data_IF_636847772842
#
_entry.id   IF_636847772842
#
_cell.length_a   1.000
_cell.length_b   1.000
_cell.length_c   1.000
_cell.angle_alpha   90.00
_cell.angle_beta   90.00
_cell.angle_gamma   90.00
#
_symmetry.space_group_name_H-M   'P 1'
#
loop_
_entity.id
_entity.type
_entity.pdbx_description
1 polymer ?
#
# COMPACT_ATOMS: atom_id res chain seq x y z
N UNK A 1 1.04 28.49 -8.36
CA UNK A 1 1.10 29.73 -8.36
C UNK A 1 2.95 29.47 -8.11
N UNK A 2 3.51 29.87 -9.05
CA UNK A 2 5.17 30.35 -9.62
C UNK A 2 4.97 30.45 -11.07
N UNK A 3 5.46 31.81 -11.21
CA UNK A 3 5.28 32.57 -12.76
C UNK A 3 6.21 32.27 -13.61
N UNK A 4 6.29 32.45 -14.74
CA UNK A 4 7.48 32.29 -15.94
C UNK A 4 7.36 33.54 -16.95
N UNK A 5 8.31 34.19 -16.96
CA UNK A 5 8.36 35.78 -18.27
C UNK A 5 9.16 34.95 -19.26
N UNK A 6 8.55 35.39 -20.06
CA UNK A 6 8.64 35.40 -21.41
C UNK A 6 8.48 36.81 -22.36
N UNK A 7 9.23 37.35 -22.72
CA UNK A 7 9.45 38.67 -23.73
C UNK A 7 8.67 38.60 -24.84
N UNK A 8 8.33 39.73 -25.05
CA UNK A 8 7.22 40.16 -26.61
C UNK A 8 7.98 40.59 -27.42
N UNK A 9 8.09 40.18 -28.43
CA UNK A 9 8.92 40.86 -29.81
C UNK A 9 8.36 40.10 -30.60
N UNK A 10 7.48 41.01 -31.84
CA UNK A 10 7.85 41.33 -33.38
C UNK A 10 6.36 39.96 -33.60
N UNK A 11 5.13 40.30 -33.26
CA UNK A 11 4.25 40.56 -34.13
C UNK A 11 3.53 41.84 -34.66
N UNK A 12 3.67 42.56 -35.44
CA UNK A 12 3.31 43.20 -36.75
C UNK A 12 4.01 44.05 -37.87
N UNK A 13 3.51 43.60 -39.21
CA UNK A 13 3.53 44.44 -40.06
C UNK A 13 3.07 43.40 -41.38
N UNK A 14 2.22 43.61 -42.17
CA UNK A 14 2.12 43.37 -43.46
C UNK A 14 1.87 45.09 -43.99
N UNK A 15 2.35 45.46 -44.87
CA UNK A 15 0.98 45.40 -46.16
C UNK A 15 2.12 45.07 -47.68
N UNK A 16 1.67 44.14 -48.24
CA UNK A 16 0.65 44.37 -49.46
C UNK A 16 0.81 45.67 -49.99
N UNK A 17 1.91 45.35 -51.58
CA UNK A 17 1.90 46.72 -52.67
C UNK A 17 1.46 45.43 -53.50
N UNK A 18 0.52 45.79 -54.45
CA UNK A 18 0.32 45.82 -55.67
C UNK A 18 1.09 46.52 -56.89
N UNK A 19 1.53 45.62 -57.87
CA UNK A 19 2.04 46.72 -59.19
C UNK A 19 1.32 45.80 -60.31
N UNK A 20 0.39 46.38 -61.15
CA UNK A 20 -0.16 46.38 -62.29
C UNK A 20 1.19 46.53 -63.16
N UNK A 21 1.44 45.18 -64.08
CA UNK A 21 1.75 46.06 -65.55
C UNK A 21 1.50 45.24 -66.65
N UNK A 22 0.32 45.61 -67.72
CA UNK A 22 -0.07 45.66 -68.99
C UNK A 22 0.98 44.93 -70.10
N UNK A 23 0.19 44.03 -71.12
CA UNK A 23 0.54 43.08 -71.83
C UNK A 23 1.53 43.88 -72.71
N UNK A 24 1.88 43.42 -73.32
CA UNK A 24 2.03 43.24 -75.37
C UNK A 24 2.79 42.32 -75.89
N UNK A 25 2.84 41.37 -76.35
CA UNK A 25 3.60 40.65 -77.57
C UNK A 25 3.14 39.01 -77.61
N UNK A 26 2.38 39.44 -79.03
CA UNK A 26 2.36 37.99 -79.34
C UNK A 26 3.74 38.63 -80.82
N UNK A 27 4.13 36.88 -80.86
CA UNK A 27 3.51 36.17 -82.07
C UNK A 27 3.32 34.80 -82.38
N UNK A 28 2.10 34.58 -83.38
CA UNK A 28 1.82 33.13 -83.84
C UNK A 28 3.20 32.91 -84.18
N UNK A 29 2.80 30.94 -83.91
CA UNK A 29 3.65 29.97 -84.80
C UNK A 29 2.92 28.56 -84.78
N UNK A 30 1.99 28.41 -86.14
CA UNK A 30 1.06 26.85 -85.97
C UNK A 30 1.96 25.97 -85.56
N UNK A 31 1.06 25.28 -84.26
CA UNK A 31 1.82 23.65 -84.31
C UNK A 31 0.07 22.71 -84.28
N UNK A 32 -0.57 22.47 -84.94
CA UNK A 32 -0.81 20.96 -85.29
C UNK A 32 -1.50 20.77 -83.79
N UNK A 33 -3.26 20.85 -83.29
CA UNK A 33 -3.67 20.07 -82.13
C UNK A 33 -3.73 18.11 -83.03
N UNK A 34 -3.26 17.78 -82.30
CA UNK A 34 -3.40 15.95 -82.19
C UNK A 34 -5.13 16.25 -81.43
N UNK A 35 -6.33 16.36 -81.59
CA UNK A 35 -7.10 15.91 -80.31
C UNK A 35 -6.97 14.27 -80.16
N UNK A 36 -6.28 13.76 -79.67
CA UNK A 36 -6.41 12.13 -78.97
C UNK A 36 -7.48 12.17 -77.71
N UNK A 37 -8.62 12.27 -77.91
CA UNK A 37 -9.44 11.94 -76.85
C UNK A 37 -8.60 11.05 -75.97
N UNK A 38 -8.64 11.66 -75.24
CA UNK A 38 -8.42 11.64 -73.46
C UNK A 38 -9.35 10.87 -72.86
N UNK A 39 -9.20 9.28 -72.99
CA UNK A 39 -10.44 8.35 -72.47
C UNK A 39 -10.04 8.76 -70.97
N UNK A 40 -10.83 9.61 -70.30
CA UNK A 40 -10.97 9.27 -68.55
C UNK A 40 -11.28 7.93 -68.65
N UNK A 41 -9.85 7.50 -68.82
CA UNK A 41 -10.28 5.61 -68.11
C UNK A 41 -10.70 5.90 -66.32
N UNK A 42 -11.72 5.46 -66.12
CA UNK A 42 -12.53 5.64 -65.17
C UNK A 42 -11.05 4.71 -64.24
N UNK A 43 -10.40 4.73 -63.66
CA UNK A 43 -9.68 3.62 -63.14
C UNK A 43 -10.47 3.47 -61.13
N UNK A 44 -11.00 3.10 -61.53
CA UNK A 44 -12.08 2.37 -60.36
C UNK A 44 -12.51 1.18 -60.98
N UNK A 45 -11.41 -0.02 -61.69
CA UNK A 45 -11.32 -1.65 -61.66
C UNK A 45 -11.52 -1.57 -60.22
N UNK A 46 -12.72 -1.95 -59.71
CA UNK A 46 -12.87 -2.40 -58.41
C UNK A 46 -12.39 -3.95 -58.48
N UNK A 47 -10.89 -4.51 -57.93
CA UNK A 47 -10.37 -5.31 -58.21
C UNK A 47 -10.48 -5.90 -56.71
N UNK A 48 -11.37 -6.82 -56.65
CA UNK A 48 -11.56 -7.73 -55.41
C UNK A 48 -9.89 -8.14 -54.81
N UNK A 49 -8.81 -7.59 -55.06
CA UNK A 49 -7.75 -7.79 -54.04
C UNK A 49 -7.92 -7.46 -52.28
N UNK A 50 -9.20 -7.07 -52.16
CA UNK A 50 -9.20 -6.79 -50.38
C UNK A 50 -8.38 -7.63 -49.07
N UNK A 51 -8.12 -6.80 -48.34
CA UNK A 51 -6.69 -7.41 -47.79
C UNK A 51 -7.85 -7.64 -46.15
N UNK A 52 -7.17 -8.66 -45.60
CA UNK A 52 -7.66 -8.50 -44.68
C UNK A 52 -7.28 -7.99 -43.62
N UNK A 53 -8.65 -7.11 -42.64
CA UNK A 53 -8.63 -6.64 -41.54
C UNK A 53 -7.26 -7.12 -40.37
N UNK A 54 -6.89 -7.64 -40.05
CA UNK A 54 -5.71 -7.69 -39.24
C UNK A 54 -4.53 -7.58 -39.90
N UNK A 55 -3.99 -7.14 -41.04
CA UNK A 55 -3.20 -6.79 -42.10
C UNK A 55 -3.61 -5.40 -42.41
N UNK A 56 -3.98 -4.87 -42.01
CA UNK A 56 -4.85 -3.05 -42.09
C UNK A 56 -4.61 -2.83 -40.97
N UNK A 57 -4.98 -3.67 -39.89
CA UNK A 57 -4.82 -3.05 -38.16
C UNK A 57 -3.61 -3.08 -38.45
N UNK A 58 -2.72 -4.13 -38.43
CA UNK A 58 -1.00 -4.58 -38.42
C UNK A 58 -0.42 -3.36 -38.90
N UNK A 59 -0.51 -2.56 -40.42
CA UNK A 59 -0.12 -1.24 -40.85
C UNK A 59 -0.20 -0.47 -39.82
N UNK A 60 -1.41 0.23 -39.42
CA UNK A 60 -1.92 1.10 -38.84
C UNK A 60 -1.17 1.57 -36.84
N UNK A 61 -1.36 0.06 -36.62
CA UNK A 61 -0.70 0.21 -35.19
C UNK A 61 0.64 0.27 -34.43
N UNK A 62 1.28 -1.09 -35.97
CA UNK A 62 2.60 -1.27 -35.21
C UNK A 62 3.43 -0.16 -35.54
N UNK A 63 4.46 0.21 -35.05
CA UNK A 63 5.76 1.01 -34.66
C UNK A 63 6.60 0.06 -35.30
N UNK A 64 7.83 0.65 -36.38
CA UNK A 64 8.60 -0.29 -36.72
C UNK A 64 9.25 -1.02 -35.67
N UNK A 65 9.95 -2.09 -35.83
CA UNK A 65 10.44 -3.36 -34.67
C UNK A 65 11.81 -2.63 -34.57
N UNK A 66 12.01 -1.92 -35.43
CA UNK A 66 13.30 -1.29 -34.56
C UNK A 66 12.80 0.29 -33.74
N UNK A 67 11.90 0.79 -34.10
CA UNK A 67 11.33 2.10 -33.33
C UNK A 67 10.91 1.44 -32.16
N UNK A 68 10.14 0.08 -31.88
CA UNK A 68 10.05 -0.01 -30.72
C UNK A 68 11.07 -0.70 -29.48
N UNK A 69 11.73 -1.18 -30.01
CA UNK A 69 12.89 -2.01 -29.22
C UNK A 69 13.70 -0.69 -28.69
N UNK A 70 13.98 0.15 -29.13
CA UNK A 70 14.47 1.43 -28.68
C UNK A 70 13.55 1.97 -28.26
N UNK A 71 12.67 2.20 -27.45
CA UNK A 71 11.67 3.08 -27.26
C UNK A 71 11.37 4.53 -27.49
N UNK A 72 11.51 4.22 -29.23
CA UNK A 72 11.64 5.59 -30.33
C UNK A 72 9.47 6.10 -30.01
N UNK A 73 9.14 5.68 -29.80
CA UNK A 73 7.09 5.72 -29.66
C UNK A 73 6.78 6.38 -28.82
N UNK A 74 6.44 7.72 -28.50
CA UNK A 74 5.47 7.94 -27.24
C UNK A 74 4.77 6.89 -27.18
N UNK A 75 4.38 6.32 -25.74
CA UNK A 75 3.39 6.02 -25.18
C UNK A 75 2.11 6.49 -25.01
N UNK A 76 1.77 7.66 -25.13
CA UNK A 76 0.70 8.42 -25.40
C UNK A 76 0.24 8.46 -26.59
N UNK A 77 -1.01 8.06 -26.64
CA UNK A 77 -1.98 8.14 -27.92
C UNK A 77 -1.88 6.79 -28.98
N UNK A 78 -1.59 5.83 -28.55
CA UNK A 78 -1.47 4.48 -29.07
C UNK A 78 -3.02 3.70 -29.84
N UNK A 79 -2.77 4.23 -30.81
CA UNK A 79 -4.52 3.89 -31.65
C UNK A 79 -4.69 2.07 -30.96
N UNK A 80 -5.74 2.25 -30.19
CA UNK A 80 -6.42 0.81 -30.04
C UNK A 80 -7.20 0.42 -30.81
N UNK A 81 -6.86 -1.03 -31.50
CA UNK A 81 -7.57 -2.04 -31.89
C UNK A 81 -8.75 -2.20 -32.08
N UNK A 82 -9.48 -1.76 -33.00
CA UNK A 82 -11.10 -2.01 -32.68
C UNK A 82 -11.43 -2.86 -33.69
N UNK A 83 -12.04 -4.48 -33.14
CA UNK A 83 -12.98 -4.77 -33.58
C UNK A 83 -13.97 -4.48 -34.29
N UNK A 84 -13.97 -5.09 -35.80
CA UNK A 84 -15.33 -4.06 -36.58
C UNK A 84 -16.46 -5.56 -36.58
N UNK A 85 -15.76 -6.56 -36.50
CA UNK A 85 -17.08 -7.51 -36.46
C UNK A 85 -17.57 -7.14 -35.25
N UNK A 86 -17.04 -7.30 -34.17
CA UNK A 86 -18.15 -7.24 -32.61
C UNK A 86 -19.17 -6.36 -32.78
N UNK A 87 -20.09 -6.74 -32.24
CA UNK A 87 -21.55 -6.33 -32.64
C UNK A 87 -22.74 -6.56 -34.09
N UNK A 88 -21.69 -6.99 -35.09
CA UNK A 88 -22.51 -7.53 -36.20
C UNK A 88 -23.12 -8.76 -36.01
N UNK A 89 -24.48 -8.88 -36.92
CA UNK A 89 -25.12 -10.25 -36.58
C UNK A 89 -25.23 -10.53 -38.50
N UNK A 90 -24.96 -12.05 -38.65
CA UNK A 90 -24.99 -12.41 -39.90
C UNK A 90 -26.51 -12.38 -40.44
N UNK A 91 -26.83 -11.79 -41.82
CA UNK A 91 -28.06 -11.43 -42.24
C UNK A 91 -28.39 -9.90 -42.29
N UNK A 92 -28.09 -9.53 -40.76
CA UNK A 92 -28.47 -7.81 -40.72
C UNK A 92 -27.48 -6.83 -41.68
N UNK A 93 -28.00 -6.11 -43.21
CA UNK A 93 -27.20 -5.35 -43.86
C UNK A 93 -27.94 -4.04 -43.66
N UNK A 94 -27.36 -3.20 -44.22
CA UNK A 94 -28.12 -1.84 -44.58
C UNK A 94 -29.60 -1.81 -45.22
N UNK A 95 -29.78 -3.10 -45.71
CA UNK A 95 -30.87 -3.09 -45.87
C UNK A 95 -31.82 -4.14 -44.44
N UNK A 96 -33.18 -3.68 -44.12
CA UNK A 96 -33.60 -4.03 -43.14
C UNK A 96 -34.60 -5.76 -43.50
N UNK A 97 -33.52 -6.60 -43.89
CA UNK A 97 -34.58 -7.95 -44.44
C UNK A 97 -34.28 -9.06 -43.43
N UNK A 98 -35.35 -9.41 -43.23
CA UNK A 98 -35.61 -10.84 -42.42
C UNK A 98 -35.08 -11.94 -42.76
N UNK A 99 -34.33 -12.82 -42.67
CA UNK A 99 -33.53 -13.74 -43.60
C UNK A 99 -34.04 -14.93 -42.23
N UNK A 100 -35.07 -16.05 -42.77
CA UNK A 100 -35.63 -16.61 -41.62
C UNK A 100 -34.38 -18.16 -41.72
N UNK A 101 -34.01 -18.58 -40.28
CA UNK A 101 -32.91 -19.04 -40.24
C UNK A 101 -31.79 -18.56 -40.25
N UNK A 102 -31.85 -17.41 -40.37
CA UNK A 102 -30.23 -16.35 -40.23
C UNK A 102 -30.56 -15.45 -38.84
N UNK A 103 -31.64 -14.36 -39.48
CA UNK A 103 -31.76 -13.24 -38.37
C UNK A 103 -32.72 -13.76 -37.62
N UNK A 104 -33.88 -14.11 -38.38
CA UNK A 104 -35.09 -14.16 -37.75
C UNK A 104 -35.08 -15.93 -37.39
N UNK A 105 -35.57 -16.43 -36.20
CA UNK A 105 -35.30 -17.82 -35.66
C UNK A 105 -36.86 -18.25 -36.52
N UNK A 106 -36.15 -19.67 -37.12
CA UNK A 106 -37.03 -20.16 -37.81
C UNK A 106 -38.47 -20.95 -36.96
N UNK A 107 -38.15 -20.86 -35.58
CA UNK A 107 -39.38 -21.45 -34.72
C UNK A 107 -39.33 -19.99 -33.19
N UNK A 108 -40.60 -19.62 -33.12
CA UNK A 108 -40.54 -19.13 -32.01
C UNK A 108 -40.94 -19.60 -30.61
N UNK A 109 -40.17 -19.84 -30.40
CA UNK A 109 -39.93 -20.11 -28.70
C UNK A 109 -39.29 -18.96 -27.75
N UNK A 110 -40.12 -18.70 -26.89
CA UNK A 110 -39.58 -17.19 -26.23
C UNK A 110 -38.62 -17.92 -24.72
N UNK A 111 -38.74 -19.31 -24.86
CA UNK A 111 -38.12 -20.11 -23.27
C UNK A 111 -36.30 -20.32 -23.73
N UNK A 112 -35.82 -20.43 -24.94
CA UNK A 112 -34.74 -20.17 -24.86
C UNK A 112 -33.67 -18.70 -24.85
N UNK A 113 -34.69 -17.98 -25.21
CA UNK A 113 -33.63 -16.32 -24.64
C UNK A 113 -33.78 -16.23 -23.36
N UNK A 114 -34.64 -16.58 -22.39
CA UNK A 114 -34.54 -16.40 -21.06
C UNK A 114 -33.13 -16.96 -20.61
N UNK A 115 -32.96 -18.65 -21.07
CA UNK A 115 -32.30 -19.26 -20.00
C UNK A 115 -30.84 -18.69 -20.78
N UNK A 116 -30.41 -18.03 -22.16
CA UNK A 116 -29.24 -17.26 -22.18
C UNK A 116 -29.21 -16.39 -21.60
N UNK A 117 -29.93 -15.35 -21.72
CA UNK A 117 -29.26 -14.10 -20.64
C UNK A 117 -29.19 -14.22 -19.31
N UNK A 118 -29.86 -15.22 -18.38
CA UNK A 118 -29.51 -15.99 -16.86
C UNK A 118 -27.83 -16.39 -16.92
N UNK A 119 -27.18 -17.35 -18.15
CA UNK A 119 -25.97 -17.65 -18.38
C UNK A 119 -24.98 -16.58 -18.56
N UNK A 120 -25.35 -15.15 -19.36
CA UNK A 120 -24.81 -14.10 -19.49
C UNK A 120 -24.24 -12.86 -18.23
N UNK A 121 -25.54 -13.13 -17.47
CA UNK A 121 -25.41 -12.38 -16.29
C UNK A 121 -24.63 -12.95 -15.18
N UNK A 122 -24.28 -14.14 -15.38
CA UNK A 122 -23.33 -15.22 -14.14
C UNK A 122 -22.48 -15.21 -14.16
N UNK A 123 -22.09 -15.26 -15.79
CA UNK A 123 -20.29 -15.05 -16.11
C UNK A 123 -19.90 -13.25 -15.80
N UNK A 124 -20.57 -12.63 -15.28
CA UNK A 124 -20.16 -11.02 -15.32
C UNK A 124 -19.18 -10.85 -13.35
N UNK A 125 -20.14 -11.82 -12.95
CA UNK A 125 -20.12 -11.74 -11.45
C UNK A 125 -18.62 -12.11 -11.08
N UNK A 126 -17.57 -11.43 -10.97
CA UNK A 126 -16.42 -11.77 -10.43
C UNK A 126 -16.36 -11.82 -8.67
N UNK A 127 -16.41 -13.12 -7.93
CA UNK A 127 -16.71 -12.41 -6.54
C UNK A 127 -15.07 -12.25 -5.90
N UNK A 128 -15.07 -11.24 -5.35
CA UNK A 128 -14.01 -10.71 -4.55
C UNK A 128 -13.72 -11.83 -3.49
N UNK A 129 -12.72 -12.97 -3.09
CA UNK A 129 -12.40 -13.95 -2.20
C UNK A 129 -11.80 -12.93 -1.21
N UNK A 130 -12.59 -13.36 0.11
CA UNK A 130 -12.16 -12.56 1.19
C UNK A 130 -11.73 -13.59 1.96
N UNK A 131 -10.53 -13.20 2.30
CA UNK A 131 -9.44 -14.30 2.91
C UNK A 131 -9.88 -14.89 3.91
N UNK A 132 -9.93 -16.52 4.30
CA UNK A 132 -9.93 -17.30 4.93
C UNK A 132 -9.46 -17.40 6.33
N UNK A 133 -10.35 -17.97 7.58
CA UNK A 133 -9.64 -17.15 8.58
C UNK A 133 -8.31 -18.23 9.12
N UNK A 134 -8.03 -19.33 8.02
CA UNK A 134 -6.79 -20.15 8.39
C UNK A 134 -5.55 -18.71 8.01
N UNK A 135 -5.66 -17.89 7.10
CA UNK A 135 -5.07 -16.87 6.70
C UNK A 135 -4.19 -15.98 7.88
N UNK A 136 -4.49 -15.94 8.56
CA UNK A 136 -4.56 -15.30 9.76
C UNK A 136 -3.21 -15.63 10.28
N UNK A 137 -2.17 -14.64 10.50
CA UNK A 137 -0.79 -14.88 10.86
C UNK A 137 0.18 -15.61 9.67
N UNK A 138 -0.40 -16.18 8.42
CA UNK A 138 0.24 -16.23 8.00
C UNK A 138 0.77 -15.17 6.61
N UNK A 139 2.20 -15.32 6.39
CA UNK A 139 2.63 -14.02 5.41
C UNK A 139 4.23 -15.08 4.58
N UNK A 140 4.26 -14.52 3.36
CA UNK A 140 5.54 -14.90 2.65
C UNK A 140 5.73 -13.30 1.64
N UNK A 141 6.83 -13.62 1.20
CA UNK A 141 7.53 -12.59 0.69
C UNK A 141 7.96 -13.41 -0.46
N UNK A 142 8.06 -12.60 -1.80
CA UNK A 142 8.61 -13.29 -3.16
C UNK A 142 9.06 -12.67 -4.21
N UNK A 143 10.36 -12.87 -4.70
CA UNK A 143 10.59 -11.72 -6.34
C UNK A 143 10.73 -12.18 -7.30
N UNK A 144 10.50 -11.66 -8.58
CA UNK A 144 10.17 -12.81 -9.91
C UNK A 144 10.55 -11.15 -10.78
N UNK A 145 11.34 -12.07 -10.95
CA UNK A 145 11.96 -11.33 -12.61
C UNK A 145 10.98 -11.80 -13.67
N UNK A 146 10.53 -10.97 -14.67
CA UNK A 146 10.47 -10.81 -16.36
C UNK A 146 10.32 -10.04 -16.68
N UNK A 147 10.57 -10.29 -18.36
CA UNK A 147 10.28 -9.24 -19.35
C UNK A 147 9.32 -8.18 -19.52
N UNK A 148 8.22 -9.13 -18.94
CA UNK A 148 6.65 -8.60 -18.28
C UNK A 148 6.13 -8.65 -17.53
N UNK A 149 5.90 -7.41 -16.83
CA UNK A 149 5.07 -6.73 -15.45
C UNK A 149 4.10 -8.28 -14.86
N UNK A 150 3.19 -8.09 -15.99
CA UNK A 150 2.08 -9.48 -15.39
C UNK A 150 2.83 -10.55 -14.80
N UNK A 151 3.72 -11.39 -15.92
CA UNK A 151 4.76 -12.45 -15.90
C UNK A 151 5.55 -12.27 -14.65
N UNK A 152 6.35 -11.37 -14.28
CA UNK A 152 7.11 -10.64 -12.89
C UNK A 152 6.38 -10.94 -11.85
N UNK A 153 5.03 -10.41 -11.82
CA UNK A 153 4.16 -10.53 -10.73
C UNK A 153 3.65 -11.74 -10.84
N UNK A 154 3.27 -12.70 -11.88
CA UNK A 154 2.81 -14.44 -11.38
C UNK A 154 4.17 -14.63 -10.62
N UNK A 155 5.17 -14.50 -10.93
CA UNK A 155 6.25 -15.46 -10.69
C UNK A 155 6.55 -14.83 -9.01
N UNK A 156 6.13 -13.79 -8.65
CA UNK A 156 6.15 -13.08 -7.36
C UNK A 156 5.53 -13.73 -6.60
N UNK A 157 4.18 -13.62 -6.86
CA UNK A 157 2.91 -14.45 -5.97
C UNK A 157 3.08 -16.26 -5.88
N UNK A 158 3.22 -16.67 -7.26
CA UNK A 158 3.60 -18.25 -6.39
C UNK A 158 4.80 -18.72 -5.78
N UNK A 159 5.92 -17.60 -5.95
CA UNK A 159 7.08 -17.74 -4.67
C UNK A 159 7.20 -17.60 -3.51
N UNK A 160 5.84 -16.40 -3.14
CA UNK A 160 5.68 -16.29 -1.88
C UNK A 160 4.54 -17.05 -1.20
N UNK A 161 3.66 -17.81 -2.44
CA UNK A 161 2.86 -18.56 -1.64
C UNK A 161 3.77 -19.88 -1.27
N UNK A 162 4.78 -20.15 -1.53
CA UNK A 162 5.91 -21.55 -1.53
C UNK A 162 6.94 -21.00 -0.01
N UNK A 163 6.33 -19.93 0.55
CA UNK A 163 7.93 -19.21 1.30
C UNK A 163 7.08 -18.62 2.00
N UNK A 164 5.81 -19.42 2.72
CA UNK A 164 4.77 -18.62 3.72
C UNK A 164 5.75 -19.15 5.40
N UNK A 165 5.34 -18.16 5.97
CA UNK A 165 5.67 -18.27 7.73
C UNK A 165 4.87 -18.01 8.49
N UNK A 166 4.56 -18.65 9.72
CA UNK A 166 3.50 -18.58 10.75
C UNK A 166 4.41 -17.42 11.59
N UNK A 167 3.70 -16.23 11.88
CA UNK A 167 3.73 -15.08 13.16
C UNK A 167 2.60 -15.19 13.89
N UNK A 168 2.87 -15.48 15.03
CA UNK A 168 2.38 -15.63 16.36
C UNK A 168 2.06 -13.80 16.48
N UNK A 169 0.89 -13.05 16.86
CA UNK A 169 0.35 -12.07 17.21
C UNK A 169 -0.27 -12.33 18.66
N UNK A 170 0.17 -11.02 19.31
CA UNK A 170 -0.17 -11.07 20.77
C UNK A 170 -1.46 -10.88 20.80
N UNK A 171 -2.60 -10.68 21.83
CA UNK A 171 -4.01 -10.44 21.87
C UNK A 171 -4.55 -10.80 20.42
N UNK A 172 -4.33 -10.62 19.31
CA UNK A 172 -4.99 -10.74 17.59
C UNK A 172 -4.84 -9.52 17.59
N UNK A 173 -3.95 -8.55 18.00
CA UNK A 173 -3.65 -6.95 17.54
C UNK A 173 -2.32 -6.99 17.09
N UNK A 174 -0.94 -7.19 18.07
CA UNK A 174 0.29 -6.71 18.02
C UNK A 174 1.43 -7.61 18.46
N UNK A 175 2.57 -7.41 18.40
CA UNK A 175 3.84 -7.94 19.08
C UNK A 175 4.14 -8.16 20.28
N UNK A 176 4.90 -9.10 20.85
CA UNK A 176 5.39 -9.80 21.96
C UNK A 176 5.84 -8.51 22.39
N UNK A 177 6.74 -8.22 21.84
CA UNK A 177 7.93 -7.36 22.53
C UNK A 177 8.73 -6.54 21.86
N UNK A 178 8.70 -5.61 22.32
CA UNK A 178 10.12 -4.09 21.42
C UNK A 178 10.98 -5.12 20.83
N UNK A 179 12.05 -4.90 19.44
CA UNK A 179 12.57 -5.58 19.10
C UNK A 179 13.36 -4.98 17.96
N UNK A 180 14.84 -5.40 18.12
CA UNK A 180 15.82 -4.66 16.72
C UNK A 180 16.40 -5.29 16.00
N UNK A 181 16.13 -5.44 14.96
CA UNK A 181 16.73 -6.19 13.62
C UNK A 181 17.15 -5.24 13.09
N UNK A 182 18.08 -6.12 11.84
CA UNK A 182 18.81 -5.31 10.69
C UNK A 182 19.48 -6.28 9.66
N UNK A 183 19.08 -6.15 8.50
CA UNK A 183 19.49 -6.94 7.56
C UNK A 183 20.21 -5.20 6.17
N UNK A 184 21.82 -6.12 6.15
CA UNK A 184 22.52 -5.33 5.20
C UNK A 184 22.52 -3.42 6.39
N UNK A 185 22.71 -2.57 6.02
CA UNK A 185 22.50 -1.40 6.22
C UNK A 185 21.06 -0.45 6.81
N UNK A 186 20.07 -1.76 6.47
CA UNK A 186 18.77 -1.42 7.38
C UNK A 186 18.75 -1.61 8.63
N UNK A 187 18.39 -0.62 9.52
CA UNK A 187 17.53 -1.12 11.39
C UNK A 187 16.79 -1.00 11.24
N UNK A 188 16.38 -1.96 11.97
CA UNK A 188 14.41 -1.39 11.82
C UNK A 188 14.46 -1.77 14.09
N UNK A 189 13.98 -0.98 14.30
CA UNK A 189 13.14 -0.36 16.10
C UNK A 189 11.71 -0.81 15.79
N UNK A 190 11.22 -2.02 16.21
CA UNK A 190 9.85 -2.36 16.61
C UNK A 190 9.33 -2.03 17.59
N UNK A 191 8.17 -1.59 17.86
CA UNK A 191 7.91 -0.87 19.38
C UNK A 191 6.32 -1.23 19.27
N UNK A 192 5.98 -2.50 20.48
CA UNK A 192 4.54 -2.79 20.96
C UNK A 192 3.98 -1.96 20.84
N UNK A 193 2.72 -1.97 20.53
CA UNK A 193 1.81 -0.61 21.48
C UNK A 193 -0.06 -1.18 22.03
N UNK A 194 -0.10 -0.73 21.81
CA UNK A 194 -1.76 -0.84 22.91
C UNK A 194 -2.79 -0.32 22.02
N UNK A 195 -3.71 -1.24 22.33
CA UNK A 195 -5.24 -1.23 21.38
C UNK A 195 -5.43 0.21 20.82
N UNK A 196 -5.75 0.30 19.73
CA UNK A 196 -6.33 1.23 19.53
C UNK A 196 -5.47 2.80 18.38
N UNK A 197 -3.92 2.49 18.53
CA UNK A 197 -2.62 2.87 18.41
C UNK A 197 -2.38 3.67 16.75
N UNK A 198 -2.85 1.70 16.41
CA UNK A 198 -3.21 1.69 14.64
C UNK A 198 -1.79 1.40 14.43
N UNK A 199 -1.55 1.26 12.79
CA UNK A 199 0.30 0.96 12.22
C UNK A 199 0.99 2.86 11.95
N UNK A 200 1.57 2.88 12.41
CA UNK A 200 2.72 3.94 12.50
C UNK A 200 4.09 3.59 12.17
N UNK A 201 4.12 3.24 11.03
CA UNK A 201 5.45 2.12 10.20
C UNK A 201 5.63 2.88 8.99
N UNK A 202 6.79 2.30 8.12
CA UNK A 202 6.87 2.26 6.68
C UNK A 202 5.59 1.82 6.11
N UNK A 203 5.43 2.38 4.94
CA UNK A 203 4.76 1.52 3.51
C UNK A 203 4.69 0.55 3.52
N UNK A 204 5.63 -0.08 3.28
CA UNK A 204 5.93 -1.97 3.08
C UNK A 204 5.92 -2.77 4.41
N UNK A 205 5.64 -1.94 5.46
CA UNK A 205 5.94 -2.88 6.92
C UNK A 205 4.17 -2.65 7.52
N UNK A 206 3.41 -1.16 6.80
CA UNK A 206 1.88 -1.02 6.94
C UNK A 206 1.51 -2.83 6.18
N UNK A 207 1.67 -2.58 4.91
CA UNK A 207 0.95 -3.84 3.91
C UNK A 207 1.13 -4.78 4.57
N UNK A 208 2.73 -5.40 4.56
CA UNK A 208 3.00 -6.59 5.31
C UNK A 208 1.97 -7.05 6.82
N UNK A 209 1.91 -5.82 7.93
CA UNK A 209 1.05 -6.51 9.12
C UNK A 209 -0.56 -6.00 8.44
N UNK A 210 -0.72 -5.66 7.98
CA UNK A 210 -2.17 -6.00 7.24
C UNK A 210 -2.25 -6.85 6.82
N UNK A 211 -1.78 -7.72 6.06
CA UNK A 211 -1.52 -8.96 5.92
C UNK A 211 -1.65 -10.22 6.45
N UNK A 212 -0.91 -10.02 7.93
CA UNK A 212 -0.26 -10.81 9.35
C UNK A 212 -1.86 -10.29 9.69
N UNK A 213 -2.48 -9.84 9.82
CA UNK A 213 -2.90 -8.85 11.08
C UNK A 213 -2.57 -8.30 12.13
N UNK A 214 -1.81 -7.38 12.21
CA UNK A 214 -1.07 -6.28 13.13
C UNK A 214 -1.92 -5.37 13.06
N UNK A 215 -2.40 -5.12 14.10
CA UNK A 215 -3.46 -3.65 13.91
C UNK A 215 -2.40 -2.65 14.58
N UNK A 216 -2.33 -3.04 15.39
CA UNK A 216 -1.18 -1.76 16.67
C UNK A 216 0.00 -1.76 16.31
N UNK A 217 1.05 -1.15 15.63
CA UNK A 217 2.53 -1.24 15.88
C UNK A 217 3.37 0.12 15.25
N UNK A 218 4.47 0.42 15.74
CA UNK A 218 5.28 1.36 15.50
C UNK A 218 6.53 1.20 15.17
N UNK A 219 7.23 1.09 14.21
CA UNK A 219 8.09 0.91 13.42
C UNK A 219 8.84 2.03 13.28
N UNK A 220 10.33 2.10 13.21
CA UNK A 220 11.11 2.68 12.82
C UNK A 220 12.80 2.44 12.36
N UNK A 221 12.76 2.55 10.99
CA UNK A 221 13.83 2.52 10.04
C UNK A 221 14.68 3.63 10.20
N UNK A 222 16.33 3.31 10.15
CA UNK A 222 16.90 3.73 10.34
C UNK A 222 18.30 3.15 9.67
N UNK A 223 18.86 4.25 9.15
CA UNK A 223 19.65 3.40 7.66
C UNK A 223 19.52 3.68 6.04
N UNK A 224 19.85 2.75 5.75
CA UNK A 224 19.13 2.46 4.19
C UNK A 224 17.79 2.17 4.28
N UNK A 225 17.20 2.69 3.36
CA UNK A 225 16.16 2.64 3.00
C UNK A 225 15.60 1.87 1.63
N UNK A 226 16.24 0.40 1.49
CA UNK A 226 15.93 -0.15 0.37
C UNK A 226 15.11 -1.23 0.59
N UNK A 227 13.83 -1.31 0.01
CA UNK A 227 12.41 -2.02 0.23
C UNK A 227 12.57 -3.32 0.43
N UNK A 228 13.73 -4.30 -0.33
CA UNK A 228 13.85 -5.50 -0.27
C UNK A 228 14.63 -5.53 1.44
N UNK A 229 15.29 -5.09 1.87
CA UNK A 229 16.49 -5.14 2.74
C UNK A 229 15.24 -4.42 4.51
N UNK A 230 14.02 -3.52 4.38
CA UNK A 230 13.15 -3.55 4.84
C UNK A 230 11.98 -4.56 4.85
N UNK A 231 11.72 -5.15 4.02
CA UNK A 231 11.13 -6.79 4.43
C UNK A 231 11.80 -7.81 4.80
N UNK A 232 13.12 -8.22 4.26
CA UNK A 232 13.13 -9.05 4.81
C UNK A 232 13.93 -9.03 6.56
N UNK A 233 14.33 -7.90 6.71
CA UNK A 233 14.71 -7.22 8.29
C UNK A 233 13.37 -7.26 8.86
N UNK A 234 12.66 -6.85 8.73
CA UNK A 234 11.08 -7.22 9.02
C UNK A 234 10.71 -8.71 9.45
N UNK A 235 10.40 -9.60 7.92
CA UNK A 235 10.23 -10.60 8.40
C UNK A 235 10.87 -11.42 9.37
N UNK A 236 12.69 -11.45 9.27
CA UNK A 236 13.69 -11.86 10.44
C UNK A 236 13.38 -11.15 11.62
N UNK A 237 12.67 -10.23 12.26
CA UNK A 237 12.30 -9.67 13.68
C UNK A 237 11.04 -10.63 14.02
N UNK A 238 10.22 -10.23 12.88
CA UNK A 238 9.22 -11.42 13.46
C UNK A 238 9.12 -13.02 13.92
N UNK A 239 10.03 -13.46 13.22
CA UNK A 239 10.78 -15.02 13.47
C UNK A 239 11.26 -15.27 14.64
N UNK A 240 12.17 -14.12 15.21
CA UNK A 240 13.06 -13.76 16.15
C UNK A 240 11.91 -13.86 17.46
N UNK A 241 11.21 -13.42 17.37
CA UNK A 241 10.38 -12.99 18.76
C UNK A 241 9.68 -14.25 19.09
N UNK A 242 10.26 -13.92 20.81
CA UNK A 242 9.75 -15.19 21.82
C UNK A 242 8.74 -14.69 22.53
N UNK A 243 7.96 -15.31 22.95
CA UNK A 243 6.66 -15.59 23.66
C UNK A 243 7.05 -15.04 25.10
N UNK A 244 6.55 -14.58 25.95
CA UNK A 244 6.42 -14.51 27.82
C UNK A 244 6.72 -14.80 28.38
N UNK A 245 5.90 -16.82 28.34
CA UNK A 245 6.09 -17.96 28.42
C UNK A 245 7.41 -18.53 28.38
N UNK A 246 8.24 -18.26 27.22
CA UNK A 246 9.25 -18.36 26.89
C UNK A 246 10.45 -17.85 27.79
N UNK A 247 10.20 -16.30 27.86
CA UNK A 247 11.08 -15.32 28.13
C UNK A 247 10.92 -15.41 29.54
N UNK A 248 10.06 -16.07 30.38
CA UNK A 248 9.91 -16.51 31.95
C UNK A 248 10.76 -17.58 32.02
N UNK A 249 10.47 -18.58 31.17
CA UNK A 249 11.06 -19.73 31.58
C UNK A 249 12.84 -19.50 31.28
N UNK A 250 13.45 -18.91 30.10
CA UNK A 250 14.47 -18.86 29.88
C UNK A 250 15.15 -18.16 31.10
N UNK A 251 14.52 -16.83 31.87
CA UNK A 251 14.93 -16.10 32.91
C UNK A 251 14.92 -16.70 34.26
N UNK A 252 13.82 -17.96 34.51
CA UNK A 252 13.26 -18.28 35.37
C UNK A 252 13.06 -17.33 36.62
N UNK A 253 12.08 -16.04 35.88
CA UNK A 253 11.52 -15.21 36.57
C UNK A 253 9.60 -14.97 36.16
N UNK A 254 9.19 -14.41 36.89
CA UNK A 254 7.81 -13.67 36.48
C UNK A 254 8.35 -12.72 35.72
N UNK A 255 6.95 -12.51 34.71
CA UNK A 255 7.08 -11.47 33.60
C UNK A 255 5.67 -10.72 34.11
N UNK A 256 6.03 -9.65 35.10
CA UNK A 256 5.11 -8.08 34.92
C UNK A 256 4.81 -7.30 34.17
N UNK A 257 3.91 -7.15 33.83
CA UNK A 257 3.03 -5.88 32.73
C UNK A 257 2.17 -4.98 33.64
N UNK A 258 3.31 -3.81 33.31
CA UNK A 258 2.91 -2.44 34.33
C UNK A 258 2.02 -1.78 33.19
N UNK A 259 1.10 -1.13 33.45
CA UNK A 259 -0.61 -0.59 32.72
C UNK A 259 -0.55 0.93 33.06
N UNK A 260 -0.73 1.76 32.36
CA UNK A 260 -1.13 2.99 33.00
C UNK A 260 -2.95 3.18 33.22
N UNK A 261 -3.61 2.37 32.33
CA UNK A 261 -5.11 1.99 32.97
C UNK A 261 -5.43 1.04 33.84
N UNK A 262 -4.32 0.49 34.61
CA UNK A 262 -4.45 -0.02 35.67
C UNK A 262 -3.85 0.47 37.22
N UNK A 263 -3.39 1.66 36.96
CA UNK A 263 -2.80 2.90 37.81
C UNK A 263 -1.34 2.55 38.14
N UNK A 264 -0.65 1.40 37.10
CA UNK A 264 0.31 1.13 37.72
C UNK A 264 0.55 -0.72 38.14
N UNK A 265 -0.44 -0.87 38.56
CA UNK A 265 -0.41 -2.12 39.18
C UNK A 265 0.03 -3.25 38.75
N UNK A 266 0.61 -4.02 38.97
CA UNK A 266 1.88 -5.37 38.31
C UNK A 266 0.80 -6.29 38.27
N UNK A 267 0.45 -6.88 37.17
CA UNK A 267 -0.47 -7.74 36.42
C UNK A 267 0.98 -9.01 35.96
N UNK A 268 0.83 -10.09 36.45
CA UNK A 268 1.87 -10.87 35.77
C UNK A 268 0.95 -11.71 35.01
N UNK A 269 1.99 -11.41 33.62
CA UNK A 269 1.60 -12.03 32.07
C UNK A 269 1.89 -13.62 31.78
N UNK A 270 3.25 -13.97 32.67
CA UNK A 270 3.68 -15.47 32.82
C UNK A 270 4.36 -15.48 34.03
N UNK A 271 4.62 -16.55 34.16
CA UNK A 271 5.36 -17.49 34.95
C UNK A 271 5.90 -18.60 34.78
N UNK A 272 6.92 -18.60 35.14
CA UNK A 272 7.71 -20.02 34.58
C UNK A 272 7.40 -20.44 35.99
N UNK A 273 8.10 -22.46 35.37
CA UNK A 273 7.48 -23.74 36.28
C UNK A 273 8.47 -23.47 37.59
N UNK A 274 9.45 -22.98 36.96
CA UNK A 274 10.69 -23.08 38.83
C UNK A 274 11.23 -21.32 38.56
N UNK A 275 10.97 -20.79 40.14
CA UNK A 275 11.20 -19.40 40.32
C UNK A 275 12.19 -18.96 40.92
N UNK A 276 13.33 -18.53 40.47
CA UNK A 276 14.71 -18.46 40.85
C UNK A 276 13.91 -17.17 42.20
N UNK A 277 15.10 -17.76 43.83
CA UNK A 277 15.44 -16.56 44.55
C UNK A 277 16.16 -15.33 44.06
N UNK A 278 15.97 -14.43 44.81
CA UNK A 278 16.55 -12.94 44.98
C UNK A 278 18.36 -12.91 44.81
N UNK A 279 18.53 -14.33 45.28
CA UNK A 279 20.06 -14.17 46.06
C UNK A 279 20.64 -15.31 45.00
N UNK A 280 20.19 -15.78 44.28
CA UNK A 280 20.86 -16.63 42.94
C UNK A 280 20.82 -15.65 42.02
N UNK A 281 20.21 -14.47 41.51
CA UNK A 281 20.09 -13.13 40.69
C UNK A 281 21.54 -12.56 40.75
N UNK A 282 22.87 -12.93 39.60
CA UNK A 282 24.10 -12.23 39.87
C UNK A 282 23.79 -10.55 39.33
N UNK A 283 24.30 -9.98 40.17
CA UNK A 283 23.82 -8.25 40.42
C UNK A 283 24.28 -7.55 39.31
N UNK A 284 25.15 -8.26 37.97
CA UNK A 284 25.10 -7.26 37.07
C UNK A 284 24.60 -7.94 35.71
N UNK A 285 23.23 -8.68 35.96
CA UNK A 285 22.56 -9.29 35.09
C UNK A 285 21.44 -8.11 34.50
N UNK A 286 21.13 -7.98 33.09
CA UNK A 286 19.94 -6.69 32.76
C UNK A 286 18.58 -7.67 33.18
N UNK A 287 17.92 -6.79 34.13
CA UNK A 287 16.19 -6.92 34.49
C UNK A 287 15.59 -6.45 34.09
N UNK A 288 16.15 -5.23 33.03
CA UNK A 288 15.04 -4.42 32.55
C UNK A 288 14.74 -5.01 30.92
N UNK A 289 13.57 -5.51 31.09
CA UNK A 289 12.92 -6.52 29.96
C UNK A 289 13.34 -5.51 28.67
N UNK A 290 13.27 -4.16 28.94
CA UNK A 290 13.48 -3.41 27.04
C UNK A 290 15.00 -4.05 26.79
N UNK A 291 15.72 -3.67 28.07
CA UNK A 291 16.88 -3.56 27.27
C UNK A 291 17.32 -5.03 26.97
N UNK A 292 17.11 -6.21 27.86
CA UNK A 292 17.46 -7.82 27.68
C UNK A 292 16.84 -8.23 25.51
N UNK A 293 15.73 -7.64 26.08
CA UNK A 293 14.79 -8.21 24.51
C UNK A 293 15.94 -7.31 23.72
N UNK A 294 15.99 -5.82 23.86
CA UNK A 294 16.78 -5.48 22.56
C UNK A 294 18.30 -5.54 22.13
N UNK A 295 18.74 -6.74 22.82
CA UNK A 295 20.20 -6.87 22.91
C UNK A 295 20.93 -5.59 23.42
N UNK A 296 20.63 -5.30 24.37
CA UNK A 296 21.03 -3.25 24.70
C UNK A 296 21.78 -2.74 23.47
N UNK A 297 20.04 -2.97 22.39
CA UNK A 297 20.33 -1.53 21.28
C UNK A 297 19.00 -0.99 21.73
N UNK A 298 19.87 0.36 22.22
CA UNK A 298 18.57 1.56 22.25
C UNK A 298 18.27 2.63 21.23
N UNK A 299 17.16 2.71 20.55
CA UNK A 299 16.79 3.77 19.93
C UNK A 299 17.52 5.54 20.49
N UNK A 300 18.27 5.81 19.72
CA UNK A 300 18.60 7.14 19.83
C UNK A 300 17.64 7.84 20.17
N UNK A 301 17.23 7.98 21.62
CA UNK A 301 16.07 9.45 21.52
C UNK A 301 16.78 10.99 21.38
N UNK A 302 16.64 11.66 20.82
CA UNK A 302 17.04 13.13 20.72
C UNK A 302 16.84 14.01 21.79
N UNK A 303 17.52 14.35 23.24
CA UNK A 303 17.33 15.31 23.98
C UNK A 303 16.43 16.33 23.83
N UNK A 304 15.27 16.48 24.03
CA UNK A 304 14.29 17.55 24.21
C UNK A 304 15.12 18.58 24.21
N UNK A 305 14.95 19.71 23.58
CA UNK A 305 15.18 21.20 24.14
C UNK A 305 14.14 21.90 25.17
N UNK A 306 14.92 22.30 26.49
CA UNK A 306 14.03 22.54 27.47
C UNK A 306 13.25 23.74 27.06
N UNK A 307 12.27 23.10 27.80
CA UNK A 307 10.54 24.26 26.98
C UNK A 307 11.24 25.63 27.97
N UNK A 308 11.01 27.07 26.98
CA UNK A 308 11.46 28.38 27.60
C UNK A 308 11.27 28.52 29.16
N UNK A 309 10.01 28.25 29.70
CA UNK A 309 9.81 28.34 30.94
C UNK A 309 10.56 27.43 32.43
N UNK A 310 11.47 26.31 31.72
CA UNK A 310 12.15 25.65 32.80
C UNK A 310 13.47 26.47 32.98
N UNK A 311 13.94 27.26 32.29
CA UNK A 311 15.29 28.21 33.21
C UNK A 311 14.97 29.11 33.52
N UNK A 312 13.22 29.86 33.86
CA UNK A 312 12.99 30.73 34.88
C UNK A 312 13.03 30.33 36.66
N UNK A 313 12.94 31.00 37.78
CA UNK A 313 13.16 30.88 38.52
C UNK A 313 11.72 30.65 38.93
N UNK A 314 10.70 30.94 38.12
CA UNK A 314 8.70 30.41 38.67
C UNK A 314 8.92 28.58 38.55
N UNK A 315 9.73 28.32 37.78
CA UNK A 315 9.87 26.79 37.52
C UNK A 315 10.32 25.96 38.88
N UNK A 316 11.42 26.74 39.05
CA UNK A 316 11.51 26.63 40.39
C UNK A 316 11.08 25.85 41.56
N UNK A 317 10.06 27.36 41.89
CA UNK A 317 9.59 27.61 42.71
C UNK A 317 7.76 26.29 42.28
N UNK A 318 7.46 26.44 41.10
CA UNK A 318 6.63 25.23 40.94
C UNK A 318 7.40 24.19 41.26
N UNK A 319 8.46 23.59 40.34
CA UNK A 319 8.98 22.43 41.61
C UNK A 319 9.18 21.68 42.54
N UNK A 320 9.40 23.15 43.41
CA UNK A 320 9.38 22.62 44.68
C UNK A 320 7.95 22.66 45.52
N UNK A 321 7.26 23.41 44.72
CA UNK A 321 5.39 23.01 45.26
C UNK A 321 5.08 21.96 45.16
N UNK A 322 5.50 21.20 43.51
CA UNK A 322 5.11 19.84 43.12
C UNK A 322 6.00 18.58 43.60
N UNK A 323 6.81 18.67 44.21
CA UNK A 323 8.08 17.90 45.20
C UNK A 323 6.92 16.89 46.50
N UNK A 324 5.76 17.77 47.03
CA UNK A 324 5.02 17.02 47.78
C UNK A 324 3.89 16.19 47.59
N UNK A 325 3.93 15.92 46.13
CA UNK A 325 2.90 15.15 45.26
C UNK A 325 3.90 13.98 44.45
N UNK A 326 5.20 14.19 44.45
CA UNK A 326 5.91 13.17 43.76
C UNK A 326 5.71 12.09 44.19
N UNK A 327 5.78 11.22 45.06
CA UNK A 327 5.35 10.11 45.84
C UNK A 327 3.85 9.20 45.78
N UNK A 328 2.44 10.42 45.37
CA UNK A 328 1.82 9.89 45.62
C UNK A 328 1.30 8.60 44.94
N UNK A 329 1.65 8.65 43.35
CA UNK A 329 1.37 7.46 42.44
C UNK A 329 1.69 6.24 43.18
N UNK A 330 3.17 6.03 43.94
CA UNK A 330 3.81 4.98 44.67
C UNK A 330 2.93 4.80 45.98
N UNK A 331 2.52 5.58 46.62
CA UNK A 331 1.69 5.41 47.99
C UNK A 331 -0.01 4.94 47.95
N UNK A 332 0.09 5.50 46.41
CA UNK A 332 -1.62 4.29 46.05
C UNK A 332 -1.61 3.20 45.87
N UNK A 333 -0.29 2.66 44.73
CA UNK A 333 -0.09 1.30 44.86
C UNK A 333 0.63 0.37 46.02
N UNK A 334 1.57 1.42 46.69
CA UNK A 334 1.49 0.62 47.88
C UNK A 334 0.13 0.50 49.06
N UNK A 335 -0.19 0.96 49.07
CA UNK A 335 -1.97 1.13 49.73
C UNK A 335 -2.73 -0.10 49.02
N UNK A 336 -3.36 0.24 47.71
CA UNK A 336 -4.06 -1.00 47.35
C UNK A 336 -3.04 -2.34 47.33
N UNK A 337 -1.62 -2.56 47.54
CA UNK A 337 -1.10 -3.69 47.52
C UNK A 337 -1.59 -4.35 49.67
N UNK A 338 -1.31 -3.35 50.14
CA UNK A 338 -1.31 -3.53 51.45
C UNK A 338 -3.16 -4.43 52.10
N UNK A 339 -3.96 -3.03 51.78
CA UNK A 339 -5.21 -3.31 52.00
C UNK A 339 -6.21 -3.70 50.83
N UNK A 340 -5.89 -3.78 49.85
CA UNK A 340 -6.51 -3.76 48.11
C UNK A 340 -7.16 -3.05 47.43
N UNK A 341 -7.40 -1.70 47.96
CA UNK A 341 -7.91 -0.57 47.89
C UNK A 341 -7.12 0.62 48.18
N UNK A 342 -7.09 1.94 47.91
CA UNK A 342 -6.61 2.85 48.36
C UNK A 342 -7.38 3.36 49.44
N UNK A 343 -6.96 2.94 50.49
CA UNK A 343 -7.37 3.79 51.58
C UNK A 343 -6.57 4.51 52.69
N UNK A 344 -7.17 5.73 53.25
CA UNK A 344 -6.65 6.91 53.67
C UNK A 344 -7.22 6.72 55.27
N UNK A 345 -6.40 7.86 55.79
CA UNK A 345 -7.07 7.61 57.74
C UNK A 345 -8.49 7.85 57.93
N UNK A 346 -8.91 9.04 56.73
CA UNK A 346 -9.94 9.31 56.47
C UNK A 346 -11.56 8.46 56.01
N UNK A 347 -10.76 7.78 55.21
CA UNK A 347 -11.81 6.59 54.47
C UNK A 347 -12.04 5.79 55.56
N UNK A 348 -11.46 5.14 56.57
CA UNK A 348 -11.32 4.44 57.65
C UNK A 348 -12.09 4.98 58.87
N UNK A 349 -11.95 6.56 58.96
CA UNK A 349 -12.94 6.89 60.28
C UNK A 349 -14.34 7.09 59.55
N UNK A 350 -14.27 8.04 58.42
CA UNK A 350 -15.61 7.90 57.45
C UNK A 350 -16.28 7.18 56.17
N UNK A 351 -16.54 6.29 56.55
CA UNK A 351 -16.79 5.05 55.46
C UNK A 351 -17.72 5.73 54.69
N UNK A 352 -18.90 6.88 55.28
CA UNK A 352 -20.11 7.09 54.50
C UNK A 352 -19.72 7.94 53.22
N UNK A 353 -18.15 8.91 53.22
CA UNK A 353 -18.08 9.34 52.11
C UNK A 353 -17.71 8.50 50.94
N UNK A 354 -17.91 7.01 50.42
CA UNK A 354 -17.07 6.73 49.74
C UNK A 354 -18.50 6.59 48.78
N UNK A 355 -19.34 5.99 49.62
CA UNK A 355 -20.71 5.94 49.02
C UNK A 355 -21.55 6.90 48.07
N UNK A 356 -20.78 8.29 48.39
CA UNK A 356 -21.13 9.09 46.95
C UNK A 356 -20.39 9.59 46.02
N UNK A 357 -19.27 8.90 45.89
CA UNK A 357 -18.74 9.30 44.63
C UNK A 357 -18.94 7.97 43.67
N UNK A 358 -19.22 7.21 43.88
CA UNK A 358 -19.79 5.62 43.45
C UNK A 358 -20.52 6.29 42.64
N UNK A 359 -21.90 6.72 42.59
CA UNK A 359 -23.18 6.55 42.58
C UNK A 359 -23.27 8.07 41.70
#
# INVERSE_FOLDING_TARGET
>A
MTFKLLSLGKILNKPLSIVLKQNNGAPNLNASFSTSSIVCVNFFNKSFYNVPADKLWKSVTSVSNAGAKKGRGKGAGRIRIRDLNRGQMIGVGRINMLWPGLSAPVIRGRELMEKLIKIRDSMTKFRRLKLSPIERGLAGFGFGNAKEAPAALRKAKNRSGQKLMNFEVYNGHTIFHDFYTAFGKTKIFVQKKNEGYGLSCHRAIREICQAIGIKDLRAKIEGSNNLQHIVKAFFIGLLQQRTHQQLAEEKKLHLVEYRAENEGFPKVVASPSEVRSKEEIPKGETLDFTNYVMNDKVILRKKKFPRFFQTMPHYKIYLKKYEKFRNHEKIRQDLKVEYGEIKSFLTDRYPEEKTEQEA
#
